data_IF_996990386120
#
_entry.id   IF_996990386120
#
_cell.length_a   1.000
_cell.length_b   1.000
_cell.length_c   1.000
_cell.angle_alpha   90.00
_cell.angle_beta   90.00
_cell.angle_gamma   90.00
#
_symmetry.space_group_name_H-M   'P 1'
#
loop_
_entity.id
_entity.type
_entity.pdbx_description
1 polymer ?
#
# COMPACT_ATOMS: atom_id res chain seq x y z
N UNK A 1 -16.06 29.28 32.01
CA UNK A 1 -15.30 28.30 31.45
C UNK A 1 -14.62 28.43 30.71
N UNK A 2 -13.34 28.86 30.18
CA UNK A 2 -12.39 29.08 29.27
C UNK A 2 -12.88 27.29 28.52
N UNK A 3 -13.67 27.29 27.21
CA UNK A 3 -13.42 26.50 26.46
C UNK A 3 -12.39 26.22 25.84
N UNK A 4 -11.43 24.76 26.07
CA UNK A 4 -10.41 23.98 25.58
C UNK A 4 -10.40 24.30 24.97
N UNK A 5 -9.07 25.09 23.47
CA UNK A 5 -8.72 24.80 22.16
C UNK A 5 -7.87 24.53 21.92
N UNK A 6 -7.32 23.48 20.83
CA UNK A 6 -6.43 23.07 20.08
C UNK A 6 -6.24 23.68 18.70
N UNK A 7 -4.90 24.08 18.56
CA UNK A 7 -4.15 24.02 17.47
C UNK A 7 -3.63 22.89 16.61
N UNK A 8 -4.14 22.28 15.13
CA UNK A 8 -3.15 21.59 15.08
C UNK A 8 -3.24 21.69 13.58
N UNK A 9 -1.56 21.08 12.82
CA UNK A 9 -1.11 21.43 11.97
C UNK A 9 -1.14 20.43 10.93
N UNK A 10 -1.71 20.56 9.86
CA UNK A 10 -1.71 19.62 8.93
C UNK A 10 -3.21 19.27 8.84
N UNK A 11 -4.15 19.35 7.77
CA UNK A 11 -5.16 18.62 7.58
C UNK A 11 -5.18 16.63 6.94
N UNK A 12 -3.55 16.32 7.05
CA UNK A 12 -4.21 14.75 6.59
C UNK A 12 -5.24 13.75 7.62
N UNK A 13 -4.26 12.52 7.31
CA UNK A 13 -5.42 11.90 8.31
C UNK A 13 -5.03 11.97 9.58
N UNK A 14 -4.03 12.01 10.03
CA UNK A 14 -3.58 12.33 11.76
C UNK A 14 -4.35 13.79 12.21
N UNK A 15 -3.86 14.58 11.55
CA UNK A 15 -4.52 15.93 12.23
C UNK A 15 -6.72 16.15 11.98
N UNK A 16 -6.95 15.23 11.00
CA UNK A 16 -8.48 15.11 10.69
C UNK A 16 -8.89 14.62 11.75
N UNK A 17 -8.50 13.54 11.83
CA UNK A 17 -8.56 12.45 13.21
C UNK A 17 -8.70 13.00 14.59
N UNK A 18 -7.61 13.49 14.76
CA UNK A 18 -7.31 14.23 15.83
C UNK A 18 -8.07 15.22 16.08
N UNK A 19 -8.74 16.24 15.23
CA UNK A 19 -9.91 17.28 14.98
C UNK A 19 -10.94 16.64 15.03
N UNK A 20 -11.44 15.45 14.47
CA UNK A 20 -12.49 15.06 14.99
C UNK A 20 -12.91 14.45 16.11
N UNK A 21 -12.16 14.03 16.72
CA UNK A 21 -12.38 13.03 18.18
C UNK A 21 -12.20 14.13 19.31
N UNK A 22 -11.41 15.23 18.90
CA UNK A 22 -11.42 16.37 19.99
C UNK A 22 -12.60 17.15 19.99
N UNK A 23 -13.67 17.26 18.60
CA UNK A 23 -14.94 17.64 18.54
C UNK A 23 -15.92 16.65 18.84
N UNK A 24 -15.62 15.41 19.10
CA UNK A 24 -16.82 14.35 19.77
C UNK A 24 -17.20 14.99 20.95
N UNK A 25 -16.16 15.29 21.64
CA UNK A 25 -15.62 15.63 23.13
C UNK A 25 -15.79 16.72 23.43
N UNK A 26 -16.65 18.07 22.58
CA UNK A 26 -16.74 19.70 22.35
C UNK A 26 -15.43 20.35 23.20
N UNK A 27 -13.98 19.73 22.61
CA UNK A 27 -12.91 20.69 22.32
C UNK A 27 -12.75 21.34 21.19
N UNK A 28 -12.41 22.48 21.01
CA UNK A 28 -12.68 23.87 19.98
C UNK A 28 -11.10 23.35 19.52
N UNK A 29 -11.20 23.19 18.01
CA UNK A 29 -9.76 22.85 16.94
C UNK A 29 -9.92 23.89 16.23
N UNK A 30 -8.64 24.33 15.79
CA UNK A 30 -8.46 25.20 14.35
C UNK A 30 -7.14 24.23 13.73
N UNK A 31 -7.73 23.91 12.46
CA UNK A 31 -6.83 23.14 11.84
C UNK A 31 -6.25 23.93 10.54
N UNK A 32 -4.85 24.00 10.68
CA UNK A 32 -3.88 24.78 9.54
C UNK A 32 -3.60 23.68 8.64
N UNK A 33 -4.18 23.80 7.15
CA UNK A 33 -3.61 23.39 5.81
C UNK A 33 -2.90 23.98 4.75
N UNK A 34 -1.64 23.40 4.28
CA UNK A 34 -0.87 24.09 3.53
C UNK A 34 -1.39 24.12 2.23
N UNK A 35 -1.98 23.43 1.94
CA UNK A 35 -2.47 22.87 0.55
C UNK A 35 -4.04 23.27 0.34
N UNK A 36 -4.32 23.50 -0.95
CA UNK A 36 -5.55 23.66 -0.87
C UNK A 36 -7.23 22.66 -0.59
N UNK A 37 -6.16 21.44 -0.63
CA UNK A 37 -6.86 20.04 -0.51
C UNK A 37 -6.61 19.38 0.92
N UNK A 38 -7.71 18.75 1.79
CA UNK A 38 -7.42 17.89 2.87
C UNK A 38 -7.21 16.22 2.53
N UNK A 39 -6.22 15.83 3.31
CA UNK A 39 -5.81 14.11 2.95
C UNK A 39 -4.66 14.08 3.15
N UNK A 40 -3.72 15.29 2.60
CA UNK A 40 -2.43 14.99 2.95
C UNK A 40 -2.10 14.08 1.88
N UNK A 41 -1.34 12.25 2.20
CA UNK A 41 -0.91 11.81 0.89
C UNK A 41 -1.67 10.86 0.87
N UNK A 42 -3.13 11.00 1.71
CA UNK A 42 -3.79 10.22 1.45
C UNK A 42 -5.25 10.85 0.46
N UNK A 43 -4.74 12.09 -0.25
CA UNK A 43 -5.75 12.61 -1.15
C UNK A 43 -6.47 12.04 -2.50
N UNK A 44 -7.22 11.99 -2.71
CA UNK A 44 -7.61 11.78 -4.18
C UNK A 44 -7.44 13.13 -4.97
N UNK A 45 -6.51 12.92 -6.17
CA UNK A 45 -6.84 14.03 -7.41
C UNK A 45 -7.42 13.84 -8.26
N UNK A 46 -8.22 14.71 -8.40
CA UNK A 46 -9.20 14.62 -10.14
C UNK A 46 -8.66 15.64 -11.42
N UNK A 47 -8.36 14.42 -12.37
CA UNK A 47 -8.05 14.72 -13.95
C UNK A 47 -9.00 14.65 -14.44
N UNK A 48 -9.85 15.50 -15.59
CA UNK A 48 -10.65 15.24 -16.45
C UNK A 48 -11.58 13.99 -16.17
N UNK A 49 -12.28 14.50 -15.03
CA UNK A 49 -13.23 13.31 -14.51
C UNK A 49 -12.59 12.02 -14.05
N UNK A 50 -11.30 11.60 -14.15
CA UNK A 50 -10.83 10.67 -13.72
C UNK A 50 -10.53 11.09 -12.09
N UNK A 51 -9.94 10.13 -11.06
CA UNK A 51 -9.80 9.91 -9.70
C UNK A 51 -8.57 9.04 -9.85
N UNK A 52 -7.77 9.82 -8.94
CA UNK A 52 -6.40 9.29 -8.59
C UNK A 52 -5.82 9.16 -7.52
N UNK A 53 -5.32 8.29 -6.65
CA UNK A 53 -5.02 8.11 -5.38
C UNK A 53 -3.07 8.87 -5.56
N UNK A 54 -2.78 9.14 -5.07
CA UNK A 54 -1.30 9.55 -4.69
C UNK A 54 -0.15 8.27 -4.90
N UNK A 55 -0.77 7.35 -3.78
CA UNK A 55 -0.03 5.84 -3.82
C UNK A 55 -0.99 5.09 -3.39
N UNK A 56 -0.50 3.90 -3.21
CA UNK A 56 -1.20 2.91 -2.81
C UNK A 56 -1.93 2.56 -1.50
N UNK A 57 -2.62 3.43 -1.70
CA UNK A 57 -4.24 3.48 -0.31
C UNK A 57 -5.09 2.44 -0.19
N UNK A 58 -5.14 0.99 0.04
CA UNK A 58 -6.06 0.33 0.32
C UNK A 58 -6.48 0.20 1.80
N UNK A 59 -7.12 -0.13 2.16
CA UNK A 59 -7.17 0.36 3.73
C UNK A 59 -7.05 -1.58 4.37
N UNK A 60 -6.10 -0.94 5.04
CA UNK A 60 -6.29 -2.50 6.26
C UNK A 60 -5.63 -1.99 7.08
N UNK A 61 -6.19 -2.64 8.37
CA UNK A 61 -6.06 -2.08 9.93
C UNK A 61 -6.50 -3.79 10.57
N UNK A 62 -5.45 -3.62 11.76
CA UNK A 62 -5.88 -4.65 12.58
C UNK A 62 -6.20 -3.87 14.04
N UNK A 63 -6.40 -2.57 13.97
CA UNK A 63 -7.12 -2.04 15.43
C UNK A 63 -7.92 -2.11 14.98
N UNK A 64 -9.15 -1.94 15.47
CA UNK A 64 -10.58 -2.00 15.59
C UNK A 64 -11.40 -0.81 15.98
N UNK A 65 -10.65 0.03 16.37
CA UNK A 65 -11.17 1.66 16.80
C UNK A 65 -10.82 2.03 15.58
N UNK A 66 -9.76 1.54 14.45
CA UNK A 66 -9.85 2.31 13.24
C UNK A 66 -10.80 1.86 12.38
N UNK A 67 -11.06 0.61 12.32
CA UNK A 67 -12.47 -0.22 11.55
C UNK A 67 -13.63 0.87 11.93
N UNK A 68 -13.82 1.03 13.29
CA UNK A 68 -14.63 1.73 13.22
C UNK A 68 -14.92 3.27 12.87
N UNK A 69 -13.87 3.64 12.82
CA UNK A 69 -13.91 5.22 12.35
C UNK A 69 -14.21 5.22 10.82
N UNK A 70 -13.75 4.44 9.85
CA UNK A 70 -13.81 3.84 8.90
C UNK A 70 -15.07 3.99 8.84
N UNK A 71 -15.61 3.36 9.07
CA UNK A 71 -17.48 2.28 8.98
C UNK A 71 -18.03 3.75 8.97
N UNK A 72 -17.48 4.28 10.23
CA UNK A 72 -18.63 5.27 10.68
C UNK A 72 -18.54 6.75 9.80
N UNK A 73 -17.41 7.08 9.26
CA UNK A 73 -17.25 7.82 8.75
C UNK A 73 -17.59 7.83 7.37
N UNK A 74 -18.02 6.64 6.53
CA UNK A 74 -17.94 6.06 5.79
C UNK A 74 -19.28 5.46 5.01
N UNK A 75 -19.86 5.00 5.74
CA UNK A 75 -20.98 4.05 5.90
C UNK A 75 -20.97 2.95 5.03
N UNK A 76 -21.59 3.05 4.02
CA UNK A 76 -22.11 2.40 2.65
C UNK A 76 -21.46 2.65 1.47
N UNK A 77 -20.52 3.81 1.91
CA UNK A 77 -19.53 4.15 0.32
C UNK A 77 -18.29 3.35 0.58
N UNK A 78 -17.83 2.89 2.08
CA UNK A 78 -16.62 1.93 1.56
C UNK A 78 -17.15 0.28 1.21
N UNK A 79 -16.81 0.52 0.41
CA UNK A 79 -17.24 -0.41 -0.69
C UNK A 79 -15.80 -1.91 -0.89
N UNK A 80 -16.39 -2.80 -0.28
CA UNK A 80 -15.30 -4.56 -0.15
C UNK A 80 -14.95 -4.49 -2.09
N UNK A 81 -13.83 -4.41 -2.44
CA UNK A 81 -13.24 -3.90 -3.82
C UNK A 81 -12.40 -5.69 -3.75
N UNK A 82 -12.34 -6.11 -5.22
CA UNK A 82 -11.35 -7.44 -5.69
C UNK A 82 -9.77 -6.21 -5.81
N UNK A 83 -9.36 -7.17 -5.13
CA UNK A 83 -7.83 -6.27 -5.54
C UNK A 83 -7.24 -7.12 -7.47
N UNK A 84 -6.99 -5.81 -7.74
CA UNK A 84 -6.38 -6.07 -9.48
C UNK A 84 -4.95 -5.26 -9.23
N UNK A 85 -3.66 -5.82 -8.87
CA UNK A 85 -2.28 -5.82 -9.22
C UNK A 85 -2.06 -6.13 -10.23
N UNK A 86 -1.25 -5.89 -11.13
CA UNK A 86 -0.31 -5.96 -12.03
C UNK A 86 1.10 -5.65 -12.27
N UNK A 87 2.32 -6.35 -12.67
CA UNK A 87 3.20 -5.59 -12.73
C UNK A 87 3.31 -5.73 -14.08
N UNK A 88 3.91 -4.67 -14.74
CA UNK A 88 4.30 -4.67 -15.86
C UNK A 88 5.59 -4.51 -15.93
N UNK A 89 5.73 -5.46 -17.03
CA UNK A 89 7.51 -5.94 -17.98
C UNK A 89 7.52 -5.91 -18.96
N UNK A 90 8.86 -5.63 -19.67
CA UNK A 90 8.64 -6.32 -21.36
C UNK A 90 7.07 -6.18 -22.38
N UNK A 91 6.32 -5.43 -21.85
CA UNK A 91 5.47 -5.05 -23.17
C UNK A 91 4.38 -6.20 -22.28
N UNK A 92 4.50 -7.19 -21.42
CA UNK A 92 3.32 -7.90 -20.94
C UNK A 92 3.13 -7.07 -19.29
N UNK A 93 1.56 -7.93 -19.30
CA UNK A 93 1.36 -7.64 -17.41
C UNK A 93 0.95 -8.83 -16.63
N UNK A 94 1.42 -9.10 -15.44
CA UNK A 94 1.94 -10.07 -15.15
C UNK A 94 1.05 -9.69 -13.73
N UNK A 95 0.40 -11.07 -12.90
CA UNK A 95 -0.51 -10.63 -11.87
C UNK A 95 0.68 -10.80 -10.71
N UNK A 96 0.10 -10.26 -9.89
CA UNK A 96 0.85 -9.74 -8.37
C UNK A 96 -0.06 -10.39 -7.64
N UNK A 97 0.15 -10.90 -6.53
CA UNK A 97 1.19 -11.83 -6.58
C UNK A 97 1.39 -12.73 -7.71
N UNK A 98 2.82 -12.99 -8.05
CA UNK A 98 3.19 -13.39 -9.08
C UNK A 98 2.69 -15.00 -9.66
N UNK A 99 1.59 -15.25 -10.09
CA UNK A 99 1.50 -16.93 -10.88
C UNK A 99 2.22 -17.31 -11.43
N UNK A 100 2.72 -18.51 -10.80
CA UNK A 100 3.61 -19.25 -12.34
C UNK A 100 3.27 -19.49 -13.74
N UNK A 101 2.21 -20.00 -13.27
CA UNK A 101 1.76 -19.80 -15.15
C UNK A 101 1.48 -18.52 -15.43
N UNK A 102 1.11 -17.13 -14.93
CA UNK A 102 0.77 -16.14 -15.78
C UNK A 102 2.34 -15.71 -16.07
N UNK A 103 3.45 -15.94 -15.17
CA UNK A 103 5.06 -15.35 -15.13
C UNK A 103 5.28 -16.12 -16.33
N UNK A 104 5.29 -17.35 -16.42
CA UNK A 104 5.86 -18.50 -17.48
C UNK A 104 5.35 -18.20 -19.00
N UNK A 105 4.00 -17.80 -19.30
CA UNK A 105 3.67 -17.62 -20.52
C UNK A 105 3.94 -15.97 -20.99
N UNK A 106 3.75 -15.55 -19.89
CA UNK A 106 4.62 -13.81 -20.04
C UNK A 106 6.22 -13.88 -20.75
N UNK A 107 6.47 -14.27 -20.34
CA UNK A 107 7.85 -14.38 -20.52
C UNK A 107 8.92 -15.02 -21.24
N UNK A 108 7.65 -15.93 -21.99
CA UNK A 108 8.06 -17.05 -23.21
C UNK A 108 8.64 -18.40 -22.89
N UNK A 109 9.14 -19.07 -23.49
CA UNK A 109 9.01 -21.09 -23.05
C UNK A 109 11.10 -20.41 -22.65
N UNK A 110 11.65 -19.44 -23.61
CA UNK A 110 13.32 -19.54 -23.78
C UNK A 110 13.66 -19.10 -22.21
N UNK A 111 12.74 -17.56 -21.52
CA UNK A 111 13.10 -17.16 -20.77
C UNK A 111 12.67 -17.77 -19.45
N UNK A 112 11.81 -18.89 -19.55
CA UNK A 112 11.11 -19.59 -18.32
C UNK A 112 12.57 -20.86 -18.38
N UNK A 113 12.86 -21.49 -19.34
CA UNK A 113 13.79 -22.33 -18.89
C UNK A 113 15.28 -21.83 -18.32
N UNK A 114 15.35 -20.44 -19.01
CA UNK A 114 16.93 -19.85 -17.90
C UNK A 114 16.38 -19.71 -16.61
N UNK A 115 15.40 -19.05 -16.42
CA UNK A 115 14.51 -19.02 -14.69
C UNK A 115 14.75 -20.57 -14.08
N UNK A 116 14.04 -21.61 -14.64
CA UNK A 116 14.10 -23.31 -14.36
C UNK A 116 15.91 -23.21 -13.70
N UNK A 117 16.64 -23.05 -14.60
CA UNK A 117 17.95 -23.22 -14.58
C UNK A 117 18.96 -22.57 -13.65
N UNK A 118 18.30 -21.40 -13.66
CA UNK A 118 18.82 -20.02 -12.47
C UNK A 118 18.27 -20.96 -11.30
N UNK A 119 17.26 -21.32 -10.92
CA UNK A 119 16.77 -21.92 -9.48
C UNK A 119 17.48 -22.83 -9.12
N UNK A 120 17.30 -23.96 -9.78
CA UNK A 120 18.33 -25.39 -9.71
C UNK A 120 19.86 -24.94 -9.27
N UNK A 121 20.52 -23.43 -10.17
CA UNK A 121 21.88 -23.85 -10.05
C UNK A 121 21.34 -22.60 -8.31
N UNK A 122 21.08 -22.14 -7.94
CA UNK A 122 20.55 -21.56 -6.65
C UNK A 122 20.21 -22.93 -5.99
N UNK A 123 19.66 -23.63 -5.82
CA UNK A 123 19.74 -24.67 -4.65
C UNK A 123 20.97 -25.26 -4.60
N UNK A 124 21.53 -25.86 -5.95
CA UNK A 124 22.93 -26.37 -5.83
C UNK A 124 23.90 -25.53 -5.18
N UNK A 125 24.02 -23.94 -5.21
CA UNK A 125 25.29 -23.63 -4.79
C UNK A 125 24.50 -22.30 -3.96
N UNK A 126 24.05 -22.98 -3.03
CA UNK A 126 23.46 -22.30 -1.46
C UNK A 126 24.42 -21.25 -1.05
N UNK A 127 23.84 -19.70 -1.04
CA UNK A 127 24.73 -18.74 -0.14
C UNK A 127 24.35 -18.77 0.93
N UNK A 128 25.87 -19.41 1.98
CA UNK A 128 25.09 -19.22 2.97
C UNK A 128 25.73 -17.97 4.11
N UNK A 129 25.10 -17.44 5.02
CA UNK A 129 25.12 -16.11 5.49
C UNK A 129 24.82 -15.22 4.71
N UNK A 130 23.53 -15.17 4.07
CA UNK A 130 22.82 -14.17 3.65
C UNK A 130 22.80 -12.59 4.41
N UNK A 131 23.70 -11.50 3.62
CA UNK A 131 23.42 -10.59 4.06
C UNK A 131 22.74 -9.14 3.59
N UNK A 132 22.14 -9.59 2.37
CA UNK A 132 21.55 -8.79 1.70
C UNK A 132 20.42 -9.05 0.95
N UNK A 133 19.50 -8.30 0.82
CA UNK A 133 18.29 -8.46 0.12
C UNK A 133 18.47 -9.68 -1.59
N UNK A 134 19.63 -8.91 -2.07
CA UNK A 134 20.22 -9.57 -3.49
C UNK A 134 19.98 -11.25 -3.16
N UNK A 135 21.21 -11.44 -2.13
CA UNK A 135 21.30 -12.86 -1.72
C UNK A 135 20.53 -14.23 -1.10
N UNK A 136 19.42 -12.81 -0.57
CA UNK A 136 18.15 -13.91 0.22
C UNK A 136 17.18 -14.12 -0.74
N UNK A 137 17.06 -13.28 -2.29
CA UNK A 137 15.83 -13.38 -2.89
C UNK A 137 16.36 -14.54 -3.71
N UNK A 138 17.86 -14.08 -4.37
CA UNK A 138 17.93 -15.31 -5.62
C UNK A 138 18.36 -16.88 -4.99
N UNK A 139 18.48 -16.84 -3.52
CA UNK A 139 18.51 -18.40 -2.88
C UNK A 139 17.36 -19.30 -3.02
N UNK A 140 16.26 -18.25 -3.02
CA UNK A 140 14.83 -18.57 -2.99
C UNK A 140 14.33 -18.70 -4.13
N UNK A 141 14.35 -17.60 -5.18
CA UNK A 141 13.53 -17.84 -6.07
C UNK A 141 14.47 -17.97 -7.59
N UNK A 142 16.03 -17.95 -7.51
CA UNK A 142 17.55 -17.81 -8.68
C UNK A 142 17.51 -16.20 -9.10
N UNK A 143 18.56 -16.43 -9.28
CA UNK A 143 19.34 -14.89 -9.70
C UNK A 143 18.34 -13.90 -10.65
N UNK A 144 18.09 -14.90 -11.69
CA UNK A 144 17.08 -14.32 -12.72
C UNK A 144 15.66 -14.52 -12.54
N UNK A 145 15.34 -14.48 -11.81
CA UNK A 145 13.56 -14.19 -11.06
C UNK A 145 14.02 -12.87 -10.43
N UNK A 146 15.29 -12.79 -9.58
CA UNK A 146 15.54 -11.63 -9.11
C UNK A 146 15.72 -10.47 -10.10
N UNK A 147 16.34 -10.76 -10.71
CA UNK A 147 16.57 -9.66 -12.06
C UNK A 147 15.59 -9.19 -12.60
N UNK A 148 14.57 -10.14 -12.85
CA UNK A 148 13.41 -9.69 -13.55
C UNK A 148 12.33 -8.81 -12.91
N UNK A 149 11.99 -9.26 -11.47
CA UNK A 149 10.66 -8.72 -11.33
C UNK A 149 11.52 -8.48 -9.36
N UNK A 150 12.48 -7.94 -8.91
CA UNK A 150 12.60 -8.08 -7.49
C UNK A 150 13.75 -6.61 -7.53
N UNK A 151 14.65 -6.83 -8.67
CA UNK A 151 16.06 -5.73 -8.38
C UNK A 151 15.61 -4.31 -8.68
N UNK A 152 14.68 -4.12 -10.16
CA UNK A 152 15.02 -2.82 -10.80
C UNK A 152 14.01 -2.22 -9.95
N UNK A 153 12.43 -3.29 -9.58
CA UNK A 153 11.41 -2.49 -8.95
C UNK A 153 11.91 -1.84 -7.25
N UNK A 154 12.75 -2.80 -6.51
CA UNK A 154 13.05 -2.91 -5.31
C UNK A 154 14.38 -1.22 -5.22
N UNK A 155 15.07 -1.02 -5.97
CA UNK A 155 16.28 -0.04 -6.04
C UNK A 155 15.59 0.88 -6.93
N UNK A 156 14.49 0.90 -7.62
CA UNK A 156 13.44 2.19 -7.95
C UNK A 156 12.85 3.25 -6.53
N UNK A 157 12.43 1.81 -5.68
CA UNK A 157 11.89 3.04 -4.87
C UNK A 157 12.32 2.79 -3.41
N UNK A 158 13.70 2.05 -3.18
CA UNK A 158 14.07 2.43 -2.29
C UNK A 158 15.96 3.72 -2.65
N UNK A 159 15.54 3.79 -4.16
CA UNK A 159 16.63 4.48 -4.11
C UNK A 159 18.32 3.85 -3.98
N UNK A 160 18.56 2.47 -3.69
CA UNK A 160 19.86 2.42 -3.40
C UNK A 160 19.88 0.73 -3.77
N UNK A 161 20.84 0.49 -4.23
CA UNK A 161 21.32 -1.21 -4.79
C UNK A 161 20.93 -2.36 -3.78
N UNK A 162 20.49 -3.22 -4.33
CA UNK A 162 19.60 -4.64 -3.58
C UNK A 162 20.95 -4.93 -2.76
N UNK A 163 22.11 -5.26 -3.15
CA UNK A 163 23.21 -5.06 -2.38
C UNK A 163 23.52 -4.69 -0.92
N UNK A 164 22.81 -3.80 -1.15
CA UNK A 164 23.12 -2.44 0.09
C UNK A 164 21.96 -3.06 1.56
N UNK A 165 20.88 -3.13 0.83
CA UNK A 165 19.39 -3.72 1.20
C UNK A 165 20.00 -4.75 2.00
N UNK A 166 19.27 -4.83 3.65
CA UNK A 166 19.11 -6.38 4.42
C UNK A 166 18.57 -7.45 4.00
N UNK A 167 19.05 -8.77 4.23
CA UNK A 167 18.61 -10.01 3.94
C UNK A 167 17.09 -9.60 5.16
N UNK A 168 17.31 -9.49 5.87
CA UNK A 168 16.34 -9.57 7.06
C UNK A 168 15.02 -8.78 7.10
N UNK A 169 15.01 -7.06 6.02
CA UNK A 169 14.15 -6.58 5.65
C UNK A 169 13.24 -7.42 4.43
N UNK A 170 13.84 -8.22 3.87
CA UNK A 170 13.76 -8.87 2.83
C UNK A 170 12.63 -9.98 3.71
N UNK A 171 13.20 -10.53 4.54
CA UNK A 171 12.76 -12.11 5.66
C UNK A 171 11.27 -11.51 5.92
N UNK A 172 11.13 -9.96 6.34
CA UNK A 172 10.25 -9.31 6.93
C UNK A 172 9.28 -9.19 6.10
N UNK A 173 9.26 -8.59 4.81
CA UNK A 173 8.36 -8.31 3.68
C UNK A 173 8.19 -9.89 2.68
N UNK A 174 8.95 -10.20 2.80
CA UNK A 174 8.57 -11.43 1.52
C UNK A 174 8.49 -12.81 2.43
N UNK A 175 7.33 -12.86 3.60
CA UNK A 175 7.34 -14.14 4.51
C UNK A 175 6.27 -14.95 3.47
N UNK A 176 6.34 -16.34 3.69
CA UNK A 176 6.22 -17.55 3.02
C UNK A 176 5.76 -17.42 1.88
N UNK A 177 6.50 -16.81 0.84
CA UNK A 177 6.50 -16.80 -0.21
C UNK A 177 8.20 -17.80 -0.68
N UNK A 178 7.25 -18.89 -1.09
CA UNK A 178 7.65 -20.46 -1.51
C UNK A 178 7.71 -21.11 -3.20
N UNK A 179 8.76 -20.67 -3.82
CA UNK A 179 8.64 -21.03 -5.21
C UNK A 179 7.84 -22.39 -5.68
N UNK A 180 8.61 -23.08 -4.37
CA UNK A 180 8.51 -24.51 -4.75
C UNK A 180 6.90 -24.74 -4.25
N UNK A 181 5.91 -24.49 -2.95
CA UNK A 181 4.76 -24.26 -2.91
C UNK A 181 3.74 -23.39 -3.81
N UNK A 182 4.05 -22.32 -4.35
CA UNK A 182 3.17 -21.44 -5.50
C UNK A 182 3.47 -22.70 -6.53
N UNK A 183 4.82 -23.52 -7.21
CA UNK A 183 4.27 -24.19 -8.09
C UNK A 183 3.33 -25.60 -8.05
N UNK A 184 3.80 -26.24 -6.78
CA UNK A 184 2.55 -27.47 -6.09
C UNK A 184 1.64 -26.85 -6.68
N UNK A 185 1.01 -25.72 -5.67
CA UNK A 185 -0.51 -24.87 -5.76
C UNK A 185 -0.67 -24.81 -7.19
N UNK A 186 -0.07 -24.65 -8.20
CA UNK A 186 -0.44 -24.30 -9.57
C UNK A 186 -0.38 -25.48 -10.41
N UNK A 187 0.29 -26.71 -9.88
CA UNK A 187 0.27 -28.15 -10.56
C UNK A 187 -1.33 -29.06 -9.86
N UNK A 188 -1.52 -28.66 -8.61
CA UNK A 188 -2.29 -29.70 -7.61
C UNK A 188 -3.69 -29.20 -7.05
N UNK A 189 -3.57 -27.95 -7.33
CA UNK A 189 -4.73 -27.06 -7.08
C UNK A 189 -4.42 -26.84 -5.72
N UNK A 190 -4.74 -25.76 -5.08
CA UNK A 190 -5.32 -25.26 -3.85
C UNK A 190 -6.82 -25.45 -3.25
N UNK A 191 -6.37 -26.52 -2.43
CA UNK A 191 -7.72 -27.05 -1.18
C UNK A 191 -7.57 -26.17 -0.61
N UNK A 192 -8.51 -24.71 -0.20
CA UNK A 192 -9.04 -23.79 0.64
C UNK A 192 -9.31 -24.21 2.28
N UNK A 193 -7.34 -24.01 2.58
CA UNK A 193 -7.61 -23.89 4.24
C UNK A 193 -7.31 -22.30 4.90
N UNK A 194 -8.43 -21.31 5.19
CA UNK A 194 -8.21 -20.34 5.51
C UNK A 194 -7.50 -20.28 6.55
N UNK A 195 -6.23 -20.22 6.81
CA UNK A 195 -5.44 -20.56 7.83
C UNK A 195 -5.09 -18.86 8.48
N UNK A 196 -5.55 -18.50 9.82
CA UNK A 196 -5.25 -16.73 9.97
C UNK A 196 -4.01 -16.11 9.78
N UNK A 197 -3.44 -16.58 9.11
CA UNK A 197 -1.65 -16.31 8.78
C UNK A 197 -1.78 -15.51 7.55
N UNK A 198 -2.19 -15.46 6.75
CA UNK A 198 -2.60 -14.73 5.56
C UNK A 198 -1.59 -13.39 5.41
N UNK A 199 -0.79 -13.45 5.02
CA UNK A 199 -0.33 -11.84 4.90
C UNK A 199 -0.78 -10.97 3.94
N UNK A 200 -0.66 -9.72 4.89
CA UNK A 200 -1.49 -8.46 4.65
C UNK A 200 -1.43 -8.15 2.84
N UNK A 201 -0.30 -8.51 2.17
CA UNK A 201 0.05 -8.25 0.93
C UNK A 201 -0.64 -8.98 0.53
N UNK A 202 -1.14 -10.28 0.50
CA UNK A 202 -2.11 -11.58 -0.11
C UNK A 202 -3.15 -11.01 -0.40
N UNK A 203 -4.10 -10.45 0.22
CA UNK A 203 -5.62 -9.99 0.31
C UNK A 203 -5.77 -9.57 -0.74
N UNK A 204 -7.02 -10.95 -1.73
CA UNK A 204 -7.90 -11.01 -2.56
C UNK A 204 -9.14 -9.52 -2.76
N UNK A 205 -9.24 -9.34 -1.40
CA UNK A 205 -10.14 -7.75 -1.32
C UNK A 205 -9.74 -7.16 -0.25
N UNK A 206 -10.20 -5.78 -0.47
CA UNK A 206 -9.85 -4.91 0.61
C UNK A 206 -10.99 -3.68 0.83
N UNK A 207 -11.41 -2.80 1.54
CA UNK A 207 -12.07 -2.24 1.27
C UNK A 207 -12.28 -0.94 0.94
N UNK A 208 -12.68 -0.12 -0.07
CA UNK A 208 -12.10 1.15 -0.47
C UNK A 208 -13.05 2.30 -0.40
N UNK A 209 -13.22 3.69 -0.24
CA UNK A 209 -13.84 4.38 -0.57
C UNK A 209 -14.21 4.44 -2.16
N UNK A 210 -15.66 4.71 -2.31
CA UNK A 210 -16.41 4.79 -3.67
C UNK A 210 -15.33 5.95 -4.55
N UNK A 211 -15.20 7.33 -3.78
CA UNK A 211 -14.66 8.13 -4.96
C UNK A 211 -12.73 8.08 -4.35
N UNK A 212 -12.13 6.90 -4.02
CA UNK A 212 -10.96 7.57 -3.13
C UNK A 212 -11.05 7.74 -1.30
N UNK A 213 -9.60 7.46 -0.99
CA UNK A 213 -9.80 7.99 0.21
C UNK A 213 -9.74 9.32 0.66
N UNK A 214 -9.28 10.31 -0.35
CA UNK A 214 -9.98 11.59 0.02
C UNK A 214 -10.87 11.72 0.17
N UNK A 215 -12.23 11.10 -0.22
CA UNK A 215 -13.59 11.38 -0.21
C UNK A 215 -13.87 11.13 1.46
N UNK A 216 -13.05 10.20 2.47
CA UNK A 216 -13.05 10.28 4.06
C UNK A 216 -12.50 11.09 4.58
N UNK A 217 -11.67 12.24 4.01
CA UNK A 217 -10.87 12.77 4.70
C UNK A 217 -11.39 13.91 4.41
N UNK A 218 -12.37 14.70 3.47
CA UNK A 218 -13.54 15.25 3.11
C UNK A 218 -14.97 15.43 3.50
N UNK A 219 -15.53 13.99 4.19
CA UNK A 219 -16.66 13.71 4.32
C UNK A 219 -15.67 14.12 6.27
N UNK A 220 -14.79 13.49 6.56
CA UNK A 220 -14.02 14.10 7.98
C UNK A 220 -14.09 15.57 8.35
N UNK A 221 -13.70 16.30 7.40
CA UNK A 221 -13.28 17.67 7.22
C UNK A 221 -15.20 18.09 7.70
N UNK A 222 -16.24 17.27 6.70
CA UNK A 222 -17.20 18.38 6.69
C UNK A 222 -18.35 18.38 7.84
N UNK A 223 -17.92 16.85 8.88
CA UNK A 223 -18.37 16.62 10.16
C UNK A 223 -17.31 17.51 11.31
N UNK A 224 -16.48 17.65 11.24
CA UNK A 224 -15.68 18.64 11.86
C UNK A 224 -16.55 19.90 12.17
N UNK A 225 -16.63 20.65 10.87
CA UNK A 225 -17.36 21.89 10.42
C UNK A 225 -18.48 21.47 11.56
N UNK A 226 -19.44 20.97 11.52
CA UNK A 226 -20.63 20.65 11.96
C UNK A 226 -20.61 20.49 13.18
N UNK A 227 -19.58 19.70 13.68
CA UNK A 227 -19.93 19.76 15.62
C UNK A 227 -19.41 20.98 15.86
N UNK A 228 -18.36 21.51 15.36
CA UNK A 228 -18.03 22.76 15.58
C UNK A 228 -18.72 23.86 15.75
N UNK A 229 -19.78 23.98 15.08
CA UNK A 229 -20.96 25.03 14.47
C UNK A 229 -19.77 26.44 13.89
N UNK A 230 -18.65 26.32 13.92
CA UNK A 230 -17.62 27.29 13.62
C UNK A 230 -16.77 26.64 12.04
N UNK A 231 -16.77 27.05 10.70
CA UNK A 231 -15.55 27.09 9.98
C UNK A 231 -14.44 26.82 10.80
N UNK A 232 -13.21 26.46 11.23
CA UNK A 232 -12.00 26.92 11.50
C UNK A 232 -11.22 25.86 10.98
N UNK A 233 -11.62 25.01 9.34
CA UNK A 233 -10.45 24.85 8.75
C UNK A 233 -9.68 25.59 8.25
N UNK A 234 -8.36 26.41 8.85
CA UNK A 234 -7.44 27.73 7.49
C UNK A 234 -6.98 27.00 6.62
N UNK A 235 -6.60 27.02 5.35
CA UNK A 235 -5.58 27.24 4.29
C UNK A 235 -4.99 27.85 4.11
N UNK A 236 -3.58 27.75 4.73
CA UNK A 236 -2.72 28.99 4.64
C UNK A 236 -1.78 28.64 3.03
N UNK A 237 -3.05 28.63 2.08
CA UNK A 237 -2.26 29.22 0.99
C UNK A 237 -0.72 29.84 0.19
N UNK A 238 0.43 29.15 -0.10
CA UNK A 238 1.94 30.23 -0.72
C UNK A 238 0.47 31.32 -1.05
N UNK A 239 0.80 32.47 -0.92
CA UNK A 239 0.62 33.41 -1.35
C UNK A 239 1.62 33.76 -2.28
N UNK A 240 1.30 33.82 -3.61
CA UNK A 240 2.07 33.93 -4.60
C UNK A 240 3.06 35.17 -3.85
N UNK A 241 4.45 34.57 -3.57
CA UNK A 241 5.46 35.39 -3.63
C UNK A 241 6.01 35.45 -5.10
N UNK A 242 5.25 36.01 -6.26
CA UNK A 242 5.80 36.59 -7.47
C UNK A 242 5.97 38.85 -7.20
N UNK A 243 6.91 38.88 -7.14
CA UNK A 243 7.71 40.11 -6.79
C UNK A 243 8.92 40.13 -7.85
#
# INVERSE_FOLDING_TARGET
>A
MSRESSVIIGAGPAGLTAAYELGKHGVTSTVLEASDQVGGISKTVSYRGYRFDIGGHRFFSKVPLINELWNELLGEEFLLRPRISRIYYNQHFFDYPLKPMNALAGLGSLESCLIGLSYIKAKLFHIHNEKTFEQWVSNRFGYRLYNIFFKTYTEKVWGIPCSEISADWAAQRIKNLSLKQAVRNALFGTKHGIDGSTLTSLTEQFHYPRFGPGMMWERCRSLIELLLRIPRLTFIGHGNARS
#
